data_IF_798166062664
#
_entry.id   IF_798166062664
#
_cell.length_a   1.000
_cell.length_b   1.000
_cell.length_c   1.000
_cell.angle_alpha   90.00
_cell.angle_beta   90.00
_cell.angle_gamma   90.00
#
_symmetry.space_group_name_H-M   'P 1'
#
loop_
_entity.id
_entity.type
_entity.pdbx_description
1 polymer ?
#
# COMPACT_ATOMS: atom_id res chain seq x y z
N UNK A 1 75.22 44.16 1.04
CA UNK A 1 74.07 44.49 -0.05
C UNK A 1 73.91 42.76 -0.68
N UNK A 2 73.09 42.22 -0.06
CA UNK A 2 72.24 41.45 -1.19
C UNK A 2 72.77 40.61 -2.02
N UNK A 3 72.32 39.55 -2.33
CA UNK A 3 70.57 38.40 -1.78
C UNK A 3 70.75 37.23 -1.94
N UNK A 4 70.38 36.54 -1.27
CA UNK A 4 69.86 35.50 -1.02
C UNK A 4 69.65 34.34 -2.59
N UNK A 5 69.79 33.10 -2.73
CA UNK A 5 68.61 32.13 -3.22
C UNK A 5 69.24 30.62 -2.69
N UNK A 6 68.03 30.41 -1.76
CA UNK A 6 68.04 28.23 -1.54
C UNK A 6 67.27 27.92 -2.13
N UNK A 7 68.30 26.68 -2.81
CA UNK A 7 67.82 26.01 -3.67
C UNK A 7 67.39 25.26 -3.08
N UNK A 8 66.40 24.43 -2.15
CA UNK A 8 65.65 23.19 -1.61
C UNK A 8 64.85 22.61 -2.32
N UNK A 9 65.17 21.74 -3.13
CA UNK A 9 64.32 20.18 -3.32
C UNK A 9 63.08 20.18 -2.99
N UNK A 10 61.92 20.33 -3.77
CA UNK A 10 60.62 20.13 -3.98
C UNK A 10 60.89 18.00 -3.74
N UNK A 11 60.13 17.96 -2.23
CA UNK A 11 59.75 16.66 -1.64
C UNK A 11 58.75 15.93 -2.40
N UNK A 12 58.37 15.52 -3.99
CA UNK A 12 57.40 15.01 -4.37
C UNK A 12 57.01 13.85 -3.14
N UNK A 13 56.36 13.89 -1.92
CA UNK A 13 55.43 13.19 -1.50
C UNK A 13 54.43 12.14 -2.09
N UNK A 14 55.12 11.18 -2.86
CA UNK A 14 54.29 10.06 -3.99
C UNK A 14 53.25 9.88 -2.69
N UNK A 15 51.89 10.05 -2.03
CA UNK A 15 50.45 9.69 -1.79
C UNK A 15 50.25 8.35 -2.50
N UNK A 16 50.27 7.45 -1.53
CA UNK A 16 49.56 6.26 -2.89
C UNK A 16 48.28 6.85 -2.84
N UNK A 17 47.69 6.54 -4.50
CA UNK A 17 46.30 6.68 -4.30
C UNK A 17 45.72 5.60 -3.69
N UNK A 18 44.83 6.16 -2.62
CA UNK A 18 44.06 5.35 -2.14
C UNK A 18 42.99 4.69 -3.27
N UNK A 19 43.16 3.41 -3.66
CA UNK A 19 42.56 2.53 -4.21
C UNK A 19 40.47 3.08 -4.29
N UNK A 20 40.20 4.13 -4.45
CA UNK A 20 38.99 3.97 -5.01
C UNK A 20 38.46 2.76 -5.70
N UNK A 21 38.42 1.64 -4.88
CA UNK A 21 38.01 0.11 -5.96
C UNK A 21 36.31 0.95 -6.01
N UNK A 22 36.52 1.44 -7.02
CA UNK A 22 35.10 1.93 -7.78
C UNK A 22 33.89 0.70 -7.45
N UNK A 23 33.33 0.08 -6.33
CA UNK A 23 32.36 -0.83 -6.27
C UNK A 23 31.20 -0.74 -7.05
N UNK A 24 31.22 -1.49 -8.18
CA UNK A 24 29.83 -1.67 -9.30
C UNK A 24 28.67 -2.24 -8.66
N UNK A 25 27.63 -1.96 -8.55
CA UNK A 25 26.22 -1.83 -7.65
C UNK A 25 26.32 -3.34 -8.94
N UNK A 26 25.31 -4.62 -8.15
CA UNK A 26 24.71 -5.52 -8.48
C UNK A 26 23.73 -5.51 -8.86
N UNK A 27 23.03 -4.35 -8.37
CA UNK A 27 21.56 -4.30 -8.66
C UNK A 27 21.54 -3.76 -9.98
N UNK A 28 20.11 -4.03 -10.65
CA UNK A 28 19.85 -4.16 -12.01
C UNK A 28 19.65 -2.55 -11.87
N UNK A 29 20.39 -1.85 -13.61
CA UNK A 29 19.86 -0.17 -13.87
C UNK A 29 18.23 -0.03 -13.85
N UNK A 30 17.57 -0.90 -14.30
CA UNK A 30 16.14 -0.88 -14.18
C UNK A 30 15.48 -1.62 -13.44
N UNK A 31 14.17 -1.05 -12.95
CA UNK A 31 13.29 -1.86 -11.82
C UNK A 31 13.11 -3.17 -12.12
N UNK A 32 13.43 -4.12 -11.54
CA UNK A 32 12.77 -5.88 -11.67
C UNK A 32 11.58 -5.89 -12.05
N UNK A 33 10.73 -6.07 -12.08
CA UNK A 33 9.24 -7.09 -12.26
C UNK A 33 8.84 -7.18 -10.65
N UNK A 34 9.40 -8.16 -10.06
CA UNK A 34 9.85 -8.43 -8.42
C UNK A 34 10.62 -7.47 -8.11
N UNK A 35 10.81 -6.54 -7.20
CA UNK A 35 11.33 -5.74 -6.69
C UNK A 35 10.15 -5.67 -5.37
N UNK A 36 11.15 -6.31 -3.87
CA UNK A 36 10.30 -5.59 -2.68
C UNK A 36 11.69 -4.65 -2.17
N UNK A 37 11.10 -3.59 -1.73
CA UNK A 37 11.81 -2.71 -1.01
C UNK A 37 11.66 -2.46 0.74
N UNK A 38 12.00 -2.75 1.70
CA UNK A 38 11.60 -2.45 2.99
C UNK A 38 12.32 -1.43 3.80
N UNK A 39 11.73 -0.37 4.44
CA UNK A 39 12.22 -0.15 5.21
C UNK A 39 12.06 -0.31 6.76
N UNK A 40 12.42 -0.50 7.97
CA UNK A 40 12.01 -0.78 9.23
C UNK A 40 13.11 0.00 10.31
N UNK A 41 11.94 0.77 11.63
CA UNK A 41 12.59 0.94 12.95
C UNK A 41 12.31 0.48 13.81
N UNK A 42 13.16 -0.07 14.81
CA UNK A 42 12.43 -0.57 15.95
C UNK A 42 13.28 0.30 17.09
N UNK A 43 12.30 0.63 18.36
CA UNK A 43 12.16 1.47 19.55
C UNK A 43 13.45 0.44 20.29
N UNK A 44 13.91 -0.63 20.25
CA UNK A 44 15.02 -0.95 20.87
C UNK A 44 14.20 -1.72 22.21
N UNK A 45 14.43 -1.81 23.80
CA UNK A 45 13.86 -2.22 24.50
C UNK A 45 12.47 -1.58 24.62
N UNK A 46 11.24 -0.92 23.95
CA UNK A 46 10.16 -0.56 23.80
C UNK A 46 9.55 -0.81 22.80
N UNK A 47 8.25 -1.55 22.71
CA UNK A 47 7.48 -2.74 21.99
C UNK A 47 6.79 -1.33 21.17
N UNK A 48 7.72 -0.71 20.43
CA UNK A 48 7.34 0.17 18.98
C UNK A 48 8.43 -0.50 18.09
N UNK A 49 7.79 -0.27 16.76
CA UNK A 49 8.27 -0.11 15.28
C UNK A 49 7.54 0.63 14.16
N UNK A 50 8.18 0.64 13.09
CA UNK A 50 7.40 0.99 11.98
C UNK A 50 8.13 0.15 11.21
N UNK A 51 7.53 -0.36 10.06
CA UNK A 51 7.74 -1.61 8.61
C UNK A 51 6.93 -0.27 7.73
N UNK A 52 7.53 -0.03 7.18
CA UNK A 52 7.44 0.40 5.22
C UNK A 52 7.74 -0.49 4.12
N UNK A 53 7.07 -1.13 3.42
CA UNK A 53 7.69 -2.15 2.83
C UNK A 53 6.80 -1.62 1.16
N UNK A 54 7.42 -1.40 0.11
CA UNK A 54 7.15 -1.59 -1.62
C UNK A 54 7.33 -2.57 -2.31
N UNK A 55 6.11 -3.17 -2.33
CA UNK A 55 6.11 -4.32 -3.44
C UNK A 55 5.77 -4.25 -4.68
N UNK A 56 6.38 -4.50 -5.78
CA UNK A 56 5.97 -3.37 -7.24
C UNK A 56 5.39 -2.07 -7.24
N UNK A 57 4.17 -2.25 -6.61
CA UNK A 57 3.64 -0.93 -6.85
C UNK A 57 2.58 -0.48 -5.47
N UNK A 58 2.75 -1.60 -4.51
CA UNK A 58 1.83 -1.56 -3.23
C UNK A 58 2.77 -0.75 -2.23
N UNK A 59 2.55 0.13 -1.70
CA UNK A 59 2.95 0.04 -0.28
C UNK A 59 2.18 0.13 0.93
N UNK A 60 3.16 -0.45 2.05
CA UNK A 60 1.94 -0.91 2.85
C UNK A 60 3.17 -0.68 4.23
N UNK A 61 2.15 0.17 5.40
CA UNK A 61 3.06 0.36 6.33
C UNK A 61 2.35 -0.20 7.54
N UNK A 62 3.07 -0.40 8.44
CA UNK A 62 2.63 -1.20 9.91
C UNK A 62 3.39 -0.53 10.79
N UNK A 63 2.51 0.04 11.82
CA UNK A 63 3.34 0.96 12.85
C UNK A 63 2.66 0.43 14.33
N UNK A 64 3.69 0.43 14.99
CA UNK A 64 3.47 -0.29 16.50
C UNK A 64 3.99 1.51 17.76
N UNK A 65 2.92 1.85 18.27
CA UNK A 65 3.47 3.03 19.13
C UNK A 65 3.26 2.04 20.69
N UNK A 66 3.86 2.52 21.79
CA UNK A 66 4.46 1.52 23.07
C UNK A 66 3.36 1.78 24.40
N UNK A 67 2.00 2.39 23.94
CA UNK A 67 0.86 3.15 24.38
C UNK A 67 -0.23 1.99 23.49
N UNK A 68 0.10 1.20 22.91
CA UNK A 68 -0.94 0.83 21.88
C UNK A 68 -0.67 -0.69 21.49
N UNK A 69 -1.54 -1.85 22.17
CA UNK A 69 -1.50 -3.18 21.66
C UNK A 69 -1.35 -3.77 20.71
N UNK A 70 -2.11 -3.04 19.18
CA UNK A 70 -2.33 -3.42 18.29
C UNK A 70 -1.80 -2.43 17.10
N UNK A 71 -1.09 -2.80 16.42
CA UNK A 71 -0.19 -2.05 15.75
C UNK A 71 -1.49 -1.40 14.39
N UNK A 72 -0.66 -0.53 14.29
CA UNK A 72 -1.58 0.06 13.23
C UNK A 72 -0.85 -0.23 11.69
N UNK A 73 -2.10 -0.99 10.77
CA UNK A 73 -1.45 -1.37 9.23
C UNK A 73 -2.43 -0.33 7.95
N UNK A 74 -1.79 0.29 7.27
CA UNK A 74 -2.51 0.40 6.25
C UNK A 74 -1.71 0.15 4.89
N UNK A 75 -2.54 0.24 3.75
CA UNK A 75 -1.54 -0.15 2.09
C UNK A 75 -2.34 1.13 1.08
N UNK A 76 -1.12 1.42 0.58
CA UNK A 76 -1.80 2.45 -0.71
C UNK A 76 -0.97 1.94 -2.14
N UNK A 77 -2.09 1.37 -3.45
CA UNK A 77 -1.43 1.63 -4.47
C UNK A 77 -0.56 2.71 -5.04
N UNK A 78 0.11 3.03 -5.26
CA UNK A 78 1.30 3.85 -5.74
C UNK A 78 1.62 4.21 -7.25
N UNK A 79 1.62 5.17 -7.69
CA UNK A 79 2.19 5.63 -9.33
C UNK A 79 3.78 4.93 -9.11
N UNK A 80 3.35 4.61 -10.54
CA UNK A 80 4.69 3.83 -11.03
C UNK A 80 5.90 4.36 -10.69
N UNK A 81 5.80 5.19 -11.76
CA UNK A 81 7.37 6.51 -11.34
C UNK A 81 7.39 6.60 -9.58
N UNK A 82 6.41 6.39 -8.70
CA UNK A 82 6.87 6.79 -7.51
C UNK A 82 7.80 5.34 -6.96
N UNK A 83 7.14 3.91 -7.52
CA UNK A 83 8.18 2.92 -7.06
C UNK A 83 9.82 2.81 -8.03
N UNK A 84 9.44 3.36 -9.19
CA UNK A 84 10.66 3.64 -9.72
C UNK A 84 11.74 4.33 -9.78
N UNK A 85 11.42 5.54 -8.97
CA UNK A 85 12.30 6.58 -8.53
C UNK A 85 13.01 6.27 -6.91
N UNK A 86 11.82 5.64 -5.82
CA UNK A 86 12.69 5.01 -5.02
C UNK A 86 13.67 3.69 -5.46
N UNK A 87 13.43 2.87 -6.54
CA UNK A 87 14.31 1.94 -6.86
C UNK A 87 15.68 2.61 -7.29
N UNK A 88 15.71 3.33 -8.18
CA UNK A 88 16.31 4.30 -8.48
C UNK A 88 17.66 5.10 -7.49
N UNK A 89 16.74 5.17 -6.66
CA UNK A 89 18.20 5.36 -5.26
C UNK A 89 18.92 4.84 -4.87
N UNK A 90 17.99 3.38 -4.54
CA UNK A 90 19.07 2.46 -4.39
C UNK A 90 20.18 2.04 -5.26
N UNK A 91 20.03 2.28 -6.62
CA UNK A 91 21.37 2.13 -8.20
C UNK A 91 21.89 3.32 -7.86
N UNK A 92 21.68 4.38 -8.07
CA UNK A 92 22.38 5.60 -7.83
C UNK A 92 23.43 5.89 -6.60
N UNK A 93 23.16 5.54 -5.60
CA UNK A 93 23.42 5.23 -4.00
C UNK A 93 24.29 4.30 -4.27
N UNK A 94 23.98 3.16 -4.79
CA UNK A 94 25.12 1.81 -5.19
C UNK A 94 24.76 1.07 -3.92
N UNK A 95 23.81 0.78 -2.91
CA UNK A 95 23.25 1.05 -1.63
C UNK A 95 23.58 -0.94 -1.54
N UNK A 96 23.68 -1.41 -2.39
CA UNK A 96 24.04 -3.18 -2.46
C UNK A 96 25.96 -3.15 -2.07
N UNK A 97 26.27 -1.91 -2.33
CA UNK A 97 28.26 -1.84 -1.73
C UNK A 97 27.96 -1.25 -0.64
N UNK A 98 26.77 -0.45 0.25
CA UNK A 98 26.84 -0.06 1.36
C UNK A 98 27.74 -1.19 2.75
N UNK A 99 28.71 -1.43 3.81
CA UNK A 99 29.02 -1.90 4.52
C UNK A 99 29.07 -0.87 6.05
N UNK A 100 28.13 -1.57 7.04
CA UNK A 100 28.93 -1.16 8.34
C UNK A 100 30.33 -1.19 8.57
N UNK A 101 30.07 0.08 9.63
CA UNK A 101 32.05 0.27 9.77
C UNK A 101 32.12 -0.86 11.47
N UNK A 102 33.19 -1.20 11.78
CA UNK A 102 33.55 -2.23 12.80
C UNK A 102 32.61 -1.87 13.94
N UNK A 103 31.62 -2.80 14.29
CA UNK A 103 30.73 -3.27 15.70
C UNK A 103 31.92 -2.67 16.75
N UNK A 104 31.57 -1.40 17.33
CA UNK A 104 32.00 -0.66 18.59
C UNK A 104 31.42 -1.70 20.45
N UNK A 105 31.08 -2.74 20.15
CA UNK A 105 30.28 -3.36 21.32
C UNK A 105 28.80 -3.54 20.85
N UNK A 106 28.09 -4.29 21.78
CA UNK A 106 26.80 -4.15 22.07
C UNK A 106 26.11 -3.32 23.19
N UNK A 107 24.94 -2.50 22.25
CA UNK A 107 24.32 -1.82 23.15
C UNK A 107 22.72 -2.09 23.05
N UNK A 108 22.54 -2.90 23.84
CA UNK A 108 21.26 -3.92 23.52
C UNK A 108 19.65 -2.72 23.81
N UNK A 109 19.77 -1.50 24.13
CA UNK A 109 18.72 -0.50 23.89
C UNK A 109 18.54 0.60 23.33
N UNK A 110 19.16 0.73 22.20
CA UNK A 110 19.39 1.79 21.54
C UNK A 110 18.59 2.09 20.81
N UNK A 111 17.86 1.23 20.04
CA UNK A 111 17.07 0.93 18.81
C UNK A 111 17.95 0.75 17.68
N UNK A 112 17.30 0.80 16.41
CA UNK A 112 17.70 0.29 15.11
C UNK A 112 16.97 0.66 13.94
N UNK A 113 18.09 1.47 13.08
CA UNK A 113 17.04 1.24 11.53
C UNK A 113 17.46 0.31 10.19
N UNK A 114 17.00 -0.11 9.49
CA UNK A 114 17.17 -0.98 8.65
C UNK A 114 16.26 -0.88 7.10
N UNK A 115 17.38 -0.82 5.72
CA UNK A 115 16.98 -0.97 4.77
C UNK A 115 17.30 -2.04 4.06
N UNK A 116 16.45 -2.78 3.67
CA UNK A 116 16.66 -4.23 2.69
C UNK A 116 15.90 -3.86 1.46
N UNK A 117 16.81 -4.73 0.30
CA UNK A 117 16.06 -4.96 -0.89
C UNK A 117 16.14 -6.14 -1.61
N UNK A 118 14.93 -6.75 -2.04
CA UNK A 118 14.97 -7.82 -2.72
C UNK A 118 14.48 -7.83 -4.10
N UNK A 119 15.76 -8.11 -5.48
CA UNK A 119 15.46 -7.43 -6.81
C UNK A 119 15.65 -9.07 -7.17
N UNK A 120 14.78 -9.98 -6.81
CA UNK A 120 14.69 -11.13 -7.94
C UNK A 120 15.98 -12.35 -7.36
N UNK A 121 16.06 -13.50 -7.64
CA UNK A 121 16.87 -14.18 -7.62
C UNK A 121 18.06 -14.21 -6.71
N UNK A 122 18.22 -14.14 -6.01
CA UNK A 122 20.18 -14.12 -5.87
C UNK A 122 20.41 -12.44 -5.12
N UNK A 123 19.43 -11.89 -5.61
CA UNK A 123 19.74 -10.36 -5.33
C UNK A 123 19.36 -9.97 -3.65
N UNK A 124 19.69 -9.87 -2.60
CA UNK A 124 18.89 -9.19 -1.31
C UNK A 124 19.87 -8.78 -0.64
N UNK A 125 19.38 -7.66 -0.33
CA UNK A 125 21.01 -6.60 0.54
C UNK A 125 20.27 -6.07 1.60
N UNK A 126 20.63 -5.83 2.78
CA UNK A 126 20.24 -5.32 3.99
C UNK A 126 21.00 -4.92 4.86
N UNK A 127 21.26 -3.62 5.03
CA UNK A 127 22.00 -2.08 5.49
C UNK A 127 21.12 -1.83 7.27
N UNK A 128 21.72 -2.15 7.95
CA UNK A 128 21.31 -1.74 9.22
C UNK A 128 22.04 -0.54 9.35
N UNK A 129 21.57 0.64 10.72
CA UNK A 129 22.07 1.65 10.80
C UNK A 129 21.61 2.01 12.04
N UNK A 130 22.18 2.29 12.80
CA UNK A 130 22.18 2.80 14.87
C UNK A 130 23.72 2.44 15.01
N UNK A 131 23.49 2.69 16.22
CA UNK A 131 24.60 2.78 17.07
C UNK A 131 25.66 1.64 17.75
N UNK A 132 24.34 0.43 17.59
CA UNK A 132 24.87 -0.87 16.79
C UNK A 132 25.66 -1.08 15.94
N UNK A 133 25.44 -0.47 14.83
CA UNK A 133 25.70 -0.65 13.20
C UNK A 133 25.87 1.05 12.53
N UNK A 134 26.82 1.45 13.35
CA UNK A 134 27.57 2.39 12.69
C UNK A 134 28.30 2.71 11.03
N UNK A 135 27.75 3.52 10.14
CA UNK A 135 28.14 3.66 9.08
C UNK A 135 29.26 5.12 8.59
N UNK A 136 30.17 4.71 7.78
CA UNK A 136 31.11 6.10 7.68
C UNK A 136 30.14 6.33 6.43
N UNK A 137 30.90 8.06 7.19
CA UNK A 137 30.22 9.32 6.58
C UNK A 137 29.74 9.11 5.18
N UNK A 138 30.77 8.71 4.11
CA UNK A 138 30.25 8.03 2.59
C UNK A 138 28.76 7.39 2.71
N UNK A 139 28.89 6.27 3.53
CA UNK A 139 27.92 5.16 3.81
C UNK A 139 26.92 5.51 4.43
N UNK A 140 26.77 6.02 5.30
CA UNK A 140 25.77 7.04 5.65
C UNK A 140 24.82 7.90 5.21
N UNK A 141 25.61 8.79 4.32
CA UNK A 141 24.80 9.89 3.29
C UNK A 141 24.17 8.34 2.52
N UNK A 142 24.54 7.78 1.70
CA UNK A 142 24.03 6.70 0.48
C UNK A 142 22.60 6.03 1.09
N UNK A 143 22.96 5.55 2.60
CA UNK A 143 21.98 5.12 3.61
C UNK A 143 20.70 5.69 3.14
N UNK A 144 21.56 7.06 4.14
CA UNK A 144 20.21 8.33 4.63
C UNK A 144 19.05 8.39 2.96
N UNK A 145 20.37 8.67 1.98
CA UNK A 145 19.22 9.09 0.57
C UNK A 145 18.18 7.99 0.83
N UNK A 146 18.43 6.71 0.89
CA UNK A 146 17.29 5.90 0.83
C UNK A 146 16.29 6.10 1.65
N UNK A 147 17.00 6.05 2.73
CA UNK A 147 15.58 6.07 4.15
C UNK A 147 14.68 6.76 4.32
N UNK A 148 15.24 8.44 3.97
CA UNK A 148 14.16 9.16 3.95
C UNK A 148 13.59 9.39 2.74
N UNK A 149 13.65 8.53 1.48
CA UNK A 149 12.85 8.87 0.46
C UNK A 149 11.83 7.74 0.72
N UNK A 150 12.06 6.51 1.54
CA UNK A 150 10.57 6.07 2.38
C UNK A 150 9.68 7.01 3.20
N UNK A 151 10.14 7.92 3.94
CA UNK A 151 9.46 8.88 4.96
C UNK A 151 8.20 9.16 3.55
N UNK A 152 8.71 10.24 3.12
CA UNK A 152 8.67 10.89 1.95
C UNK A 152 7.56 10.21 1.17
N UNK A 153 7.80 8.86 0.93
CA UNK A 153 6.87 8.09 -0.26
C UNK A 153 5.20 7.89 0.91
N UNK A 154 5.77 7.17 2.17
CA UNK A 154 4.86 7.15 3.18
C UNK A 154 4.09 8.64 3.58
N UNK A 155 4.63 9.82 3.76
CA UNK A 155 3.79 10.78 3.41
C UNK A 155 3.10 11.64 2.35
N UNK A 156 3.65 10.96 1.43
CA UNK A 156 2.68 11.61 0.37
C UNK A 156 1.05 10.51 -0.09
N UNK A 157 1.40 9.55 0.28
CA UNK A 157 0.24 8.14 0.39
C UNK A 157 -0.42 8.58 1.72
N UNK A 158 0.11 8.50 2.77
CA UNK A 158 -0.51 8.66 4.30
C UNK A 158 -1.86 9.14 4.63
N UNK A 159 -2.05 10.69 3.78
CA UNK A 159 -3.44 11.24 3.68
C UNK A 159 -4.56 10.96 3.02
N UNK A 160 -3.99 9.92 1.72
CA UNK A 160 -4.39 9.89 0.34
C UNK A 160 -5.91 8.54 0.78
N UNK A 161 -7.05 8.27 0.31
CA UNK A 161 -7.76 7.54 0.90
C UNK A 161 -7.43 6.20 0.95
N UNK A 162 -6.85 5.43 2.25
CA UNK A 162 -6.34 4.38 1.93
C UNK A 162 -7.16 3.03 1.76
N UNK A 163 -6.67 1.85 0.89
CA UNK A 163 -7.02 0.49 1.04
C UNK A 163 -6.87 0.13 2.04
N UNK A 164 -8.02 -0.17 3.00
CA UNK A 164 -8.46 -0.88 4.16
C UNK A 164 -8.45 -1.85 3.48
N UNK A 165 -8.07 -3.22 3.39
CA UNK A 165 -8.30 -4.68 2.95
C UNK A 165 -10.30 -4.65 2.96
N UNK A 166 -10.77 -5.11 1.76
CA UNK A 166 -12.17 -5.35 1.94
C UNK A 166 -12.02 -6.50 3.01
N UNK A 167 -12.34 -6.02 4.38
CA UNK A 167 -13.17 -7.03 5.43
C UNK A 167 -14.26 -7.04 4.76
N UNK A 168 -15.18 -5.96 4.13
CA UNK A 168 -16.50 -6.33 4.31
C UNK A 168 -16.99 -5.90 3.41
N UNK A 169 -15.98 -5.96 1.82
CA UNK A 169 -16.12 -6.20 0.44
C UNK A 169 -15.79 -8.07 0.12
N UNK A 170 -16.95 -8.24 -0.78
CA UNK A 170 -16.96 -9.31 -1.79
C UNK A 170 -17.46 -9.11 -3.33
N UNK A 171 -16.51 -9.63 -4.47
CA UNK A 171 -17.09 -9.46 -5.27
C UNK A 171 -17.36 -10.90 -5.90
N UNK A 172 -18.55 -11.54 -6.49
CA UNK A 172 -19.22 -12.91 -6.65
C UNK A 172 -19.15 -12.94 -8.18
N UNK A 173 -18.79 -13.74 -8.85
CA UNK A 173 -19.01 -14.16 -10.31
C UNK A 173 -20.53 -14.52 -10.61
N UNK A 174 -20.83 -13.81 -11.63
CA UNK A 174 -22.37 -13.56 -12.02
C UNK A 174 -22.85 -14.73 -12.45
N UNK A 175 -23.33 -15.58 -12.10
CA UNK A 175 -24.00 -16.86 -12.81
C UNK A 175 -25.36 -16.81 -13.70
N UNK A 176 -25.62 -16.85 -14.70
CA UNK A 176 -26.89 -16.34 -15.41
C UNK A 176 -27.42 -17.24 -15.49
N UNK A 177 -27.70 -18.67 -15.10
CA UNK A 177 -28.24 -19.82 -14.94
C UNK A 177 -29.22 -19.67 -13.18
N UNK A 178 -28.59 -19.13 -11.93
CA UNK A 178 -29.43 -18.86 -10.67
C UNK A 178 -29.24 -17.47 -10.87
N UNK A 179 -29.24 -16.75 -11.29
CA UNK A 179 -29.02 -15.44 -11.08
C UNK A 179 -29.55 -14.15 -12.22
N UNK A 180 -30.52 -14.69 -13.04
CA UNK A 180 -31.30 -14.19 -14.11
C UNK A 180 -32.82 -13.24 -13.77
N UNK A 181 -32.65 -13.28 -12.36
CA UNK A 181 -33.53 -12.42 -11.80
C UNK A 181 -32.45 -11.03 -11.36
N UNK A 182 -31.12 -11.40 -10.57
CA UNK A 182 -30.55 -10.13 -10.71
C UNK A 182 -30.22 -9.18 -11.91
N UNK A 183 -29.61 -9.58 -13.04
CA UNK A 183 -29.43 -9.30 -14.35
C UNK A 183 -30.46 -10.38 -15.54
N UNK A 184 -30.94 -9.80 -15.99
CA UNK A 184 -31.32 -10.39 -17.60
C UNK A 184 -30.50 -10.40 -19.17
N UNK A 185 -30.69 -11.31 -18.88
CA UNK A 185 -29.58 -11.65 -20.32
C UNK A 185 -28.37 -11.22 -20.58
N UNK A 186 -27.53 -10.63 -19.39
CA UNK A 186 -26.20 -10.36 -19.21
C UNK A 186 -25.53 -10.81 -18.87
N UNK A 187 -24.05 -11.00 -19.46
CA UNK A 187 -22.83 -11.77 -19.41
C UNK A 187 -22.31 -11.30 -18.26
N UNK A 188 -21.62 -12.83 -17.80
CA UNK A 188 -20.38 -12.62 -16.92
C UNK A 188 -19.41 -11.31 -16.89
N UNK A 189 -19.08 -10.38 -15.83
CA UNK A 189 -17.67 -9.67 -15.89
C UNK A 189 -16.92 -9.43 -14.53
N UNK A 190 -15.90 -8.83 -14.70
CA UNK A 190 -14.71 -8.57 -13.87
C UNK A 190 -14.70 -7.05 -13.06
N UNK A 191 -14.39 -7.02 -11.73
CA UNK A 191 -14.17 -5.59 -11.53
C UNK A 191 -12.74 -5.79 -11.55
N UNK A 192 -11.66 -4.32 -12.15
CA UNK A 192 -10.73 -4.18 -11.82
C UNK A 192 -10.60 -3.34 -10.29
N UNK A 193 -9.81 -3.34 -9.58
CA UNK A 193 -9.38 -2.53 -8.66
C UNK A 193 -10.40 -0.99 -8.46
N UNK A 194 -9.67 -0.12 -9.47
CA UNK A 194 -10.37 1.32 -9.69
C UNK A 194 -11.67 0.97 -9.74
N UNK A 195 -12.30 0.11 -10.39
CA UNK A 195 -14.20 0.24 -10.48
C UNK A 195 -14.69 -0.31 -9.33
N UNK A 196 -14.24 -1.09 -8.08
CA UNK A 196 -14.46 -1.36 -6.97
C UNK A 196 -14.36 -0.37 -6.18
N UNK A 197 -13.11 0.71 -6.04
CA UNK A 197 -13.22 1.78 -5.92
C UNK A 197 -14.79 2.74 -6.21
N UNK A 198 -14.65 2.79 -7.40
CA UNK A 198 -15.50 4.08 -7.60
C UNK A 198 -16.76 3.36 -7.23
N UNK A 199 -17.24 1.95 -7.37
CA UNK A 199 -18.82 1.52 -6.46
C UNK A 199 -18.75 1.65 -5.18
N UNK A 200 -17.21 1.76 -4.00
CA UNK A 200 -17.60 2.40 -2.90
C UNK A 200 -17.57 3.97 -2.57
N UNK A 201 -17.20 4.58 -3.99
CA UNK A 201 -17.89 5.97 -3.77
C UNK A 201 -19.58 6.38 -4.26
N UNK A 202 -20.18 5.45 -5.22
CA UNK A 202 -21.13 4.83 -5.22
C UNK A 202 -22.46 4.49 -3.59
N UNK A 203 -22.13 3.62 -3.34
CA UNK A 203 -22.74 3.26 -1.83
C UNK A 203 -22.87 4.29 -1.40
N UNK A 204 -21.36 5.48 -0.99
CA UNK A 204 -21.61 6.27 0.35
C UNK A 204 -22.55 7.24 -0.43
N UNK A 205 -22.57 7.98 -1.73
CA UNK A 205 -23.85 8.72 -2.27
C UNK A 205 -25.21 8.21 -2.40
N UNK A 206 -25.40 6.73 -2.81
CA UNK A 206 -26.41 6.14 -3.00
C UNK A 206 -27.12 6.05 -1.76
N UNK A 207 -26.30 5.92 -0.61
CA UNK A 207 -27.14 6.09 0.85
C UNK A 207 -27.15 7.59 1.45
N UNK A 208 -26.48 8.38 1.20
CA UNK A 208 -26.98 9.64 1.68
C UNK A 208 -27.63 10.32 0.97
N UNK A 209 -28.03 9.75 -0.40
CA UNK A 209 -29.31 10.30 -1.55
C UNK A 209 -30.54 9.52 -0.86
N UNK A 210 -30.80 7.92 -0.48
CA UNK A 210 -31.76 7.90 0.20
C UNK A 210 -31.83 8.36 1.22
N UNK A 211 -31.02 8.88 2.38
CA UNK A 211 -31.24 8.68 3.88
C UNK A 211 -32.01 9.87 3.74
N UNK A 212 -31.18 11.03 2.75
CA UNK A 212 -31.75 12.72 2.78
C UNK A 212 -33.59 12.53 2.11
N UNK A 213 -33.86 11.80 1.84
CA UNK A 213 -35.23 11.46 1.36
C UNK A 213 -36.61 10.65 1.93
N UNK A 214 -35.05 9.98 3.26
CA UNK A 214 -36.58 8.95 3.59
C UNK A 214 -36.92 9.64 4.74
N UNK A 215 -38.10 9.57 4.46
CA UNK A 215 -38.97 10.14 6.00
C UNK A 215 -39.01 9.06 7.05
N UNK A 216 -39.06 7.81 6.79
CA UNK A 216 -39.27 6.91 7.22
C UNK A 216 -37.85 6.52 8.24
N UNK A 217 -37.99 6.12 9.42
CA UNK A 217 -36.72 6.11 10.72
C UNK A 217 -36.12 5.30 10.57
N UNK A 218 -36.92 3.92 10.53
CA UNK A 218 -37.08 2.59 10.14
C UNK A 218 -36.25 2.21 8.95
N UNK A 219 -36.26 2.82 8.25
CA UNK A 219 -35.50 2.87 6.69
C UNK A 219 -34.17 3.39 6.61
N UNK A 220 -33.92 4.68 7.50
CA UNK A 220 -32.45 4.81 7.47
C UNK A 220 -31.49 4.11 7.40
N UNK A 221 -30.60 3.74 6.59
CA UNK A 221 -29.09 3.15 6.11
C UNK A 221 -28.32 3.51 7.41
N UNK A 222 -28.06 2.63 8.35
CA UNK A 222 -27.28 2.91 9.38
C UNK A 222 -25.71 3.39 8.47
N UNK A 223 -25.12 3.49 10.05
CA UNK A 223 -23.41 3.58 9.47
C UNK A 223 -22.97 2.28 9.02
N UNK A 224 -22.35 2.50 7.66
CA UNK A 224 -21.77 1.79 6.79
C UNK A 224 -20.63 0.63 7.12
N UNK A 225 -19.96 0.72 8.23
CA UNK A 225 -19.24 0.42 8.60
C UNK A 225 -19.48 -0.91 9.26
N UNK A 226 -21.14 -0.82 9.76
CA UNK A 226 -21.71 -2.30 10.18
C UNK A 226 -21.70 -3.08 8.63
N UNK A 227 -21.89 -2.60 7.81
CA UNK A 227 -22.24 -3.39 6.72
C UNK A 227 -21.04 -4.14 5.63
N UNK A 228 -21.61 -5.65 5.47
CA UNK A 228 -20.83 -5.79 4.09
C UNK A 228 -21.55 -5.59 3.20
N UNK A 229 -20.89 -6.30 1.70
CA UNK A 229 -21.28 -6.14 0.45
C UNK A 229 -20.82 -6.97 -0.14
N UNK A 230 -21.75 -7.35 -1.41
CA UNK A 230 -21.92 -7.89 -2.66
C UNK A 230 -21.73 -7.42 -3.84
N UNK A 231 -21.11 -7.72 -4.63
CA UNK A 231 -20.76 -7.09 -5.60
C UNK A 231 -20.81 -7.90 -6.65
N UNK A 232 -21.70 -8.11 -7.97
CA UNK A 232 -22.00 -9.11 -8.53
C UNK A 232 -22.22 -7.68 -10.22
N UNK A 233 -20.67 -8.12 -11.13
CA UNK A 233 -20.80 -7.13 -11.95
C UNK A 233 -21.48 -8.16 -13.47
N UNK A 234 -21.74 -7.40 -13.82
CA UNK A 234 -22.14 -8.26 -15.49
C UNK A 234 -22.07 -6.97 -16.71
N UNK A 235 -22.37 -7.69 -17.68
CA UNK A 235 -22.74 -6.87 -18.69
C UNK A 235 -23.30 -7.12 -19.76
N UNK A 236 -24.22 -5.95 -19.75
CA UNK A 236 -25.75 -5.66 -20.72
C UNK A 236 -25.17 -6.44 -21.90
N UNK A 237 -26.62 -6.52 -22.77
CA UNK A 237 -26.39 -6.68 -24.25
C UNK A 237 -25.86 -5.52 -25.30
N UNK A 238 -25.97 -4.02 -24.22
CA UNK A 238 -25.56 -3.16 -25.35
C UNK A 238 -23.81 -2.79 -24.94
N UNK A 239 -23.34 -3.87 -24.04
CA UNK A 239 -21.91 -4.01 -23.82
C UNK A 239 -21.29 -3.09 -22.46
N UNK A 240 -22.49 -2.66 -21.59
CA UNK A 240 -22.25 -1.51 -20.35
C UNK A 240 -22.42 -2.68 -19.90
N UNK A 241 -21.44 -2.01 -18.50
CA UNK A 241 -20.81 -2.81 -17.40
C UNK A 241 -21.76 -1.75 -16.29
N UNK A 242 -22.75 -3.11 -16.13
CA UNK A 242 -23.15 -3.04 -14.50
C UNK A 242 -22.82 -3.90 -13.43
N UNK A 243 -22.83 -3.60 -12.09
CA UNK A 243 -22.74 -4.23 -10.53
C UNK A 243 -24.12 -3.77 -9.76
N UNK A 244 -24.33 -5.14 -9.79
CA UNK A 244 -25.55 -5.12 -8.38
C UNK A 244 -24.60 -5.26 -7.15
N UNK A 245 -25.33 -4.19 -6.25
CA UNK A 245 -24.70 -4.16 -5.10
C UNK A 245 -25.57 -4.97 -4.02
N UNK A 246 -25.52 -5.57 -3.11
CA UNK A 246 -25.95 -5.95 -2.19
C UNK A 246 -25.72 -5.52 -0.18
N UNK A 247 -26.09 -4.92 0.46
CA UNK A 247 -25.56 -5.00 1.26
C UNK A 247 -26.29 -5.50 2.65
N UNK A 248 -25.45 -6.02 3.28
CA UNK A 248 -26.35 -6.24 4.62
C UNK A 248 -25.45 -6.32 6.09
N UNK A 249 -26.15 -6.19 7.40
CA UNK A 249 -25.55 -5.71 8.30
C UNK A 249 -25.07 -7.71 8.74
N UNK A 250 -26.27 -7.93 8.87
CA UNK A 250 -26.40 -9.30 9.30
C UNK A 250 -26.21 -10.69 8.00
N UNK A 251 -24.83 -11.33 8.00
CA UNK A 251 -24.73 -13.03 7.00
C UNK A 251 -24.93 -14.28 7.59
N UNK A 252 -25.96 -13.87 9.02
CA UNK A 252 -26.35 -15.53 9.61
C UNK A 252 -25.32 -16.58 9.62
N UNK A 253 -23.98 -15.93 9.43
CA UNK A 253 -23.17 -16.93 9.89
C UNK A 253 -22.90 -17.48 8.43
N UNK A 254 -23.48 -17.35 7.53
CA UNK A 254 -23.03 -17.55 6.38
C UNK A 254 -21.63 -17.36 6.12
N UNK A 255 -21.08 -18.38 5.07
CA UNK A 255 -20.04 -17.82 4.21
C UNK A 255 -19.92 -17.18 3.08
N UNK A 256 -20.58 -15.59 3.46
CA UNK A 256 -20.82 -14.22 2.68
C UNK A 256 -20.16 -13.87 1.71
N UNK A 257 -18.52 -14.61 1.86
CA UNK A 257 -17.76 -14.02 0.42
C UNK A 257 -17.58 -15.21 -0.65
N UNK A 258 -18.15 -16.44 -0.52
CA UNK A 258 -18.92 -17.41 -1.62
C UNK A 258 -20.02 -17.48 -1.59
N UNK A 259 -21.18 -17.13 -1.05
CA UNK A 259 -22.38 -17.17 -1.24
C UNK A 259 -23.03 -16.03 -1.02
N UNK A 260 -24.09 -16.16 -1.99
CA UNK A 260 -24.89 -14.69 -2.09
C UNK A 260 -25.92 -15.06 -0.58
N UNK A 261 -26.20 -13.38 -0.24
CA UNK A 261 -26.68 -13.03 0.53
C UNK A 261 -28.27 -12.73 0.26
N UNK A 262 -29.51 -13.68 0.27
CA UNK A 262 -30.46 -12.79 0.10
C UNK A 262 -31.73 -13.48 1.21
N UNK A 263 -32.30 -12.06 1.00
CA UNK A 263 -33.04 -11.57 2.41
C UNK A 263 -33.97 -11.54 2.08
N UNK A 264 -35.85 -11.62 2.31
CA UNK A 264 -36.71 -10.81 1.97
C UNK A 264 -37.18 -9.61 2.82
N UNK A 265 -37.20 -9.92 4.13
CA UNK A 265 -37.18 -8.76 5.14
C UNK A 265 -36.41 -8.48 6.00
N UNK A 266 -35.73 -7.42 6.60
CA UNK A 266 -34.69 -7.06 7.66
C UNK A 266 -34.57 -5.67 7.43
N UNK A 267 -35.53 -4.51 6.76
CA UNK A 267 -35.17 -3.25 7.29
C UNK A 267 -34.03 -2.49 6.76
N UNK A 268 -33.61 -1.49 7.16
CA UNK A 268 -32.34 -0.93 6.54
C UNK A 268 -31.49 -1.49 6.73
N UNK A 269 -31.29 -3.22 7.81
CA UNK A 269 -29.73 -3.93 7.75
C UNK A 269 -29.66 -4.76 6.29
N UNK A 270 -30.85 -4.30 5.47
CA UNK A 270 -30.23 -5.04 3.97
C UNK A 270 -31.11 -4.06 2.90
N UNK A 271 -30.21 -3.54 2.26
CA UNK A 271 -30.25 -2.87 1.05
C UNK A 271 -29.63 -3.84 -0.20
N UNK A 272 -30.03 -3.07 -1.48
CA UNK A 272 -30.01 -3.37 -3.19
C UNK A 272 -29.92 -2.10 -3.76
N UNK A 273 -29.26 -2.22 -4.99
CA UNK A 273 -29.34 -0.93 -6.07
C UNK A 273 -28.18 -1.52 -7.27
N UNK A 274 -28.10 -0.68 -8.33
CA UNK A 274 -27.43 -1.16 -9.64
C UNK A 274 -26.52 0.07 -9.82
N UNK A 275 -25.65 -0.20 -9.89
CA UNK A 275 -24.81 0.73 -10.63
C UNK A 275 -24.19 0.88 -12.17
N UNK A 276 -24.10 1.68 -12.37
CA UNK A 276 -23.35 1.79 -13.90
C UNK A 276 -22.41 2.55 -14.18
N UNK A 277 -21.13 2.10 -14.30
CA UNK A 277 -19.80 2.83 -14.04
C UNK A 277 -19.90 2.82 -15.35
N UNK A 278 -20.13 3.18 -16.28
CA UNK A 278 -19.51 4.11 -17.49
C UNK A 278 -20.55 5.34 -17.61
N UNK A 279 -21.83 5.06 -17.26
CA UNK A 279 -23.29 6.17 -17.18
C UNK A 279 -22.65 7.37 -15.64
N UNK A 280 -21.79 7.10 -15.01
CA UNK A 280 -21.82 7.46 -13.48
C UNK A 280 -23.15 7.86 -12.72
N UNK A 281 -24.13 6.45 -12.75
CA UNK A 281 -24.88 6.47 -11.63
C UNK A 281 -25.74 5.39 -11.21
N UNK A 282 -26.69 5.33 -9.97
CA UNK A 282 -27.06 4.64 -9.61
C UNK A 282 -28.47 3.97 -9.82
N UNK A 283 -29.08 2.97 -10.12
CA UNK A 283 -30.88 2.85 -9.81
C UNK A 283 -30.85 2.13 -9.21
N UNK A 284 -32.26 2.13 -8.85
CA UNK A 284 -33.36 1.06 -8.38
C UNK A 284 -32.91 0.77 -6.80
N UNK A 285 -32.85 1.98 -5.94
CA UNK A 285 -32.44 1.36 -4.89
C UNK A 285 -33.19 0.69 -3.68
N UNK A 286 -33.19 -0.28 -3.13
CA UNK A 286 -34.36 -0.74 -2.34
C UNK A 286 -33.84 -1.38 -1.14
N UNK A 287 -34.85 -0.66 0.02
CA UNK A 287 -34.66 -1.33 0.97
C UNK A 287 -35.60 -2.40 1.24
N UNK A 288 -34.78 -3.49 1.88
CA UNK A 288 -35.70 -4.89 1.96
C UNK A 288 -37.06 -4.69 2.98
N UNK A 289 -37.97 -5.56 2.70
CA UNK A 289 -39.31 -5.39 3.54
C UNK A 289 -40.18 -4.08 3.13
N UNK A 290 -39.41 -3.45 2.23
CA UNK A 290 -40.36 -2.31 1.57
C UNK A 290 -40.97 -3.11 0.15
N UNK A 291 -41.88 -3.61 0.55
CA UNK A 291 -43.15 -4.03 -0.04
C UNK A 291 -44.91 -3.74 0.24
#
# INVERSE_FOLDING_TARGET
MRFFFFGLIALFVNLPAIECDAQTSKLPPAMPERVEMRWSESGGMLPAYTNITVTSRTLTVEEKKPEVNTPSKWSAKIAREDAENLYRLFVENKFDTIKNDKQEGIVYDAGSEGVNINAGVGLNFNVSYGPNSPLSGANQKRYLAVSTAFGELRGRYENKPHFIYMKDYAVLDYDPRSEDRIFKNARPATLSEPEITRVRDFVERAVSDHNSRSVNEFKRIGDLENYKFQLIPATDENGEKWVWVNAFCDDFKKDWKKQLVLVDDGGNCFFQFYINLKRNSFERFTVNGEG
#
